data_IF_806493622138
#
_entry.id   IF_806493622138
#
_cell.length_a   1.000
_cell.length_b   1.000
_cell.length_c   1.000
_cell.angle_alpha   90.00
_cell.angle_beta   90.00
_cell.angle_gamma   90.00
#
_symmetry.space_group_name_H-M   'P 1'
#
loop_
_entity.id
_entity.type
_entity.pdbx_description
1 polymer ?
#
# COMPACT_ATOMS: atom_id res chain seq x y z
N UNK A 1 -5.73 -8.72 -36.89
CA UNK A 1 -5.54 -9.81 -35.77
C UNK A 1 -6.74 -9.46 -35.33
N UNK A 2 -7.73 -10.47 -34.59
CA UNK A 2 -9.00 -10.22 -33.71
C UNK A 2 -8.36 -9.86 -32.16
N UNK A 3 -9.19 -8.66 -31.81
CA UNK A 3 -9.19 -8.28 -30.46
C UNK A 3 -8.74 -9.01 -29.79
N UNK A 4 -7.90 -9.16 -28.54
CA UNK A 4 -7.99 -9.40 -27.60
C UNK A 4 -8.51 -9.28 -26.41
N UNK A 5 -9.51 -9.74 -25.72
CA UNK A 5 -9.78 -9.14 -24.44
C UNK A 5 -8.98 -9.58 -23.71
N UNK A 6 -8.57 -9.10 -22.80
CA UNK A 6 -7.92 -9.35 -21.08
C UNK A 6 -8.95 -8.83 -19.83
N UNK A 7 -9.69 -9.88 -18.84
CA UNK A 7 -10.17 -9.53 -18.12
C UNK A 7 -9.40 -9.48 -16.25
N UNK A 8 -9.50 -8.07 -16.51
CA UNK A 8 -8.73 -7.43 -15.08
C UNK A 8 -10.12 -7.34 -13.88
N UNK A 9 -9.61 -8.38 -12.79
CA UNK A 9 -10.25 -8.51 -11.51
C UNK A 9 -9.84 -7.14 -10.50
N UNK A 10 -11.33 -6.98 -10.28
CA UNK A 10 -10.83 -4.88 -9.34
C UNK A 10 -12.35 -5.40 -7.89
N UNK A 11 -11.68 -4.37 -7.44
CA UNK A 11 -12.83 -4.00 -6.16
C UNK A 11 -13.86 -2.77 -6.73
N UNK A 12 -14.72 -2.69 -6.33
CA UNK A 12 -15.36 -1.48 -6.61
C UNK A 12 -15.51 -0.14 -5.95
N UNK A 13 -14.15 0.22 -5.28
CA UNK A 13 -14.05 0.92 -4.64
C UNK A 13 -13.88 2.67 -5.75
N UNK A 14 -13.54 3.64 -5.72
CA UNK A 14 -13.20 4.79 -6.42
C UNK A 14 -11.41 4.59 -6.91
N UNK A 15 -10.58 4.16 -5.79
CA UNK A 15 -9.01 3.82 -5.22
C UNK A 15 -8.78 2.55 -6.26
N UNK A 16 -9.49 1.57 -6.26
CA UNK A 16 -9.27 0.15 -6.67
C UNK A 16 -9.51 0.24 -8.37
N UNK A 17 -10.88 0.87 -8.73
CA UNK A 17 -11.46 1.15 -10.43
C UNK A 17 -10.17 1.98 -10.88
N UNK A 18 -9.35 3.38 -10.35
CA UNK A 18 -8.68 4.24 -10.33
C UNK A 18 -7.17 3.21 -11.11
N UNK A 19 -6.58 2.57 -10.15
CA UNK A 19 -5.41 1.74 -9.83
C UNK A 19 -6.08 0.40 -11.23
N UNK A 20 -6.68 -0.19 -11.05
CA UNK A 20 -6.61 -1.27 -12.20
C UNK A 20 -7.14 -0.71 -13.88
N UNK A 21 -7.58 0.61 -13.52
CA UNK A 21 -7.49 1.74 -15.21
C UNK A 21 -6.44 1.79 -15.22
N UNK A 22 -5.40 2.33 -14.50
CA UNK A 22 -4.29 2.61 -14.62
C UNK A 22 -3.43 1.35 -15.15
N UNK A 23 -3.58 0.29 -14.38
CA UNK A 23 -2.60 -0.97 -15.33
C UNK A 23 -3.08 -1.32 -16.57
N UNK A 24 -4.56 -1.51 -16.47
CA UNK A 24 -5.57 -1.77 -17.89
C UNK A 24 -4.56 -0.82 -18.88
N UNK A 25 -4.42 0.30 -18.49
CA UNK A 25 -3.40 1.36 -19.82
C UNK A 25 -2.23 1.01 -20.44
N UNK A 26 -1.57 0.48 -19.08
CA UNK A 26 -0.22 0.17 -18.95
C UNK A 26 -0.02 -0.93 -20.16
N UNK A 27 -0.77 -2.15 -19.88
CA UNK A 27 -0.70 -3.33 -20.33
C UNK A 27 -1.37 -3.25 -21.72
N UNK A 28 -2.42 -2.32 -22.23
CA UNK A 28 -2.63 -2.01 -23.75
C UNK A 28 -1.19 -1.46 -24.39
N UNK A 29 -0.77 -0.48 -23.55
CA UNK A 29 0.33 0.68 -24.23
C UNK A 29 1.40 -0.40 -24.43
N UNK A 30 1.91 -1.60 -23.46
CA UNK A 30 2.86 -2.65 -23.53
C UNK A 30 2.73 -3.81 -24.99
N UNK A 31 0.96 -4.25 -24.78
CA UNK A 31 0.55 -5.01 -26.20
C UNK A 31 0.81 -4.43 -27.38
N UNK A 32 0.42 -2.87 -27.45
CA UNK A 32 0.16 -2.35 -28.72
C UNK A 32 1.31 -1.97 -29.06
N UNK A 33 2.86 -1.74 -28.64
CA UNK A 33 4.20 -1.61 -28.30
C UNK A 33 4.58 -3.00 -29.26
N UNK A 34 4.09 -4.40 -29.11
CA UNK A 34 4.12 -5.44 -29.55
C UNK A 34 3.38 -5.77 -30.49
N UNK A 35 3.29 -5.10 -31.54
CA UNK A 35 1.79 -5.03 -32.65
C UNK A 35 0.60 -5.77 -31.91
N UNK A 36 0.09 -6.13 -31.14
CA UNK A 36 -1.08 -6.79 -30.56
C UNK A 36 -2.17 -6.13 -30.27
N UNK A 37 -3.60 -5.97 -30.57
CA UNK A 37 -4.63 -5.41 -30.80
C UNK A 37 -5.33 -6.04 -29.08
N UNK A 38 -4.76 -5.55 -28.10
CA UNK A 38 -5.87 -5.74 -26.70
C UNK A 38 -6.48 -4.88 -26.29
N UNK A 39 -7.82 -4.92 -25.66
CA UNK A 39 -8.56 -4.66 -24.55
C UNK A 39 -8.32 -4.77 -23.09
N UNK A 40 -8.65 -4.28 -22.26
CA UNK A 40 -8.65 -4.89 -21.18
C UNK A 40 -9.22 -4.30 -20.26
N UNK A 41 -10.26 -5.06 -20.19
CA UNK A 41 -11.69 -5.08 -19.43
C UNK A 41 -12.17 -5.05 -18.16
N UNK A 42 -12.47 -4.30 -17.35
CA UNK A 42 -12.53 -4.24 -15.73
C UNK A 42 -13.56 -5.19 -15.33
N UNK A 43 -13.37 -6.30 -14.54
CA UNK A 43 -14.41 -7.19 -13.59
C UNK A 43 -14.26 -6.57 -12.38
N UNK A 44 -15.47 -6.26 -12.22
CA UNK A 44 -15.45 -5.59 -10.73
C UNK A 44 -15.97 -7.08 -9.99
N UNK A 45 -15.29 -7.61 -9.16
CA UNK A 45 -15.56 -8.33 -7.89
C UNK A 45 -16.19 -7.93 -6.64
N UNK A 46 -17.53 -7.64 -6.36
CA UNK A 46 -18.62 -7.51 -4.96
C UNK A 46 -17.67 -8.10 -4.07
N UNK A 47 -16.85 -7.60 -3.15
CA UNK A 47 -16.24 -8.19 -1.84
C UNK A 47 -17.62 -8.11 -0.45
N UNK A 48 -17.59 -9.12 0.13
CA UNK A 48 -18.16 -9.25 0.95
C UNK A 48 -18.16 -8.28 2.35
N UNK A 49 -16.92 -7.57 1.97
CA UNK A 49 -16.58 -6.01 2.85
C UNK A 49 -17.14 -4.52 2.22
N UNK A 50 -17.10 -4.82 0.60
CA UNK A 50 -18.31 -3.59 0.51
C UNK A 50 -19.51 -3.40 0.49
N UNK A 51 -20.50 -5.02 1.05
CA UNK A 51 -21.56 -4.43 0.97
C UNK A 51 -22.11 -4.75 2.43
N UNK A 52 -21.36 -4.82 3.14
CA UNK A 52 -21.54 -5.21 4.67
C UNK A 52 -21.08 -3.75 5.61
N UNK A 53 -22.06 -3.14 6.42
CA UNK A 53 -21.59 -2.54 7.81
C UNK A 53 -21.72 -2.85 8.40
N UNK A 54 -20.94 -4.28 8.77
CA UNK A 54 -20.76 -5.06 9.80
C UNK A 54 -19.26 -4.97 9.65
N UNK A 55 -18.99 -4.97 11.50
CA UNK A 55 -17.15 -5.17 11.01
C UNK A 55 -16.99 -5.95 10.20
N UNK A 56 -15.63 -5.31 9.68
CA UNK A 56 -14.72 -6.15 9.09
C UNK A 56 -13.93 -7.36 9.49
N UNK A 57 -14.40 -7.21 10.97
CA UNK A 57 -13.69 -8.28 12.35
C UNK A 57 -14.32 -9.58 12.27
N UNK A 58 -15.85 -9.17 11.76
CA UNK A 58 -16.39 -10.52 11.68
C UNK A 58 -16.59 -11.18 10.39
N UNK A 59 -15.45 -10.70 9.12
CA UNK A 59 -15.58 -11.43 7.98
C UNK A 59 -14.22 -11.78 7.98
N UNK A 60 -13.45 -12.24 9.29
CA UNK A 60 -11.91 -12.85 9.02
C UNK A 60 -10.52 -11.99 8.70
N UNK A 61 -10.71 -10.50 8.78
CA UNK A 61 -9.77 -9.78 8.76
C UNK A 61 -9.20 -9.20 7.34
N UNK A 62 -7.98 -8.48 7.06
CA UNK A 62 -7.33 -8.31 5.77
C UNK A 62 -7.42 -8.59 4.39
N UNK A 63 -7.45 -10.72 4.72
CA UNK A 63 -7.25 -11.24 3.84
C UNK A 63 -8.91 -11.59 2.57
N UNK A 64 -10.24 -10.88 3.42
CA UNK A 64 -11.29 -11.28 2.87
C UNK A 64 -11.45 -10.08 1.95
N UNK A 65 -10.64 -9.37 1.43
CA UNK A 65 -10.60 -8.24 0.16
C UNK A 65 -9.78 -8.83 -1.05
N UNK A 66 -8.87 -9.63 -0.81
CA UNK A 66 -8.05 -10.24 -1.83
C UNK A 66 -9.11 -12.22 -2.09
N UNK A 67 -9.23 -12.46 -0.94
CA UNK A 67 -10.04 -13.87 -1.33
C UNK A 67 -10.75 -14.11 -2.15
N UNK A 68 -11.85 -13.27 -2.11
CA UNK A 68 -12.95 -12.94 -3.28
C UNK A 68 -11.99 -12.97 -4.83
N UNK A 69 -11.28 -11.65 -5.02
CA UNK A 69 -10.65 -11.42 -6.33
C UNK A 69 -9.69 -13.46 -6.92
N UNK A 70 -8.83 -13.26 -5.64
CA UNK A 70 -7.76 -15.09 -5.41
C UNK A 70 -9.21 -15.83 -6.04
N UNK A 71 -10.43 -16.08 -5.40
CA UNK A 71 -11.14 -16.84 -5.93
C UNK A 71 -11.08 -17.19 -7.97
N UNK A 72 -11.54 -16.18 -7.97
CA UNK A 72 -11.77 -15.42 -9.67
C UNK A 72 -10.54 -15.74 -10.21
N UNK A 73 -9.43 -15.81 -9.52
CA UNK A 73 -8.11 -15.97 -10.64
C UNK A 73 -8.20 -17.23 -10.12
N UNK A 74 -8.34 -18.62 -9.74
CA UNK A 74 -8.13 -19.45 -9.55
C UNK A 74 -9.23 -20.09 -10.24
N UNK A 75 -10.34 -19.57 -10.64
CA UNK A 75 -11.50 -20.03 -11.30
C UNK A 75 -11.24 -19.70 -12.75
N UNK A 76 -10.40 -19.09 -13.02
CA UNK A 76 -10.24 -18.22 -14.20
C UNK A 76 -11.15 -17.43 -14.92
N UNK A 77 -11.94 -16.99 -14.09
CA UNK A 77 -13.40 -15.82 -14.26
C UNK A 77 -12.63 -14.26 -14.60
N UNK A 78 -11.19 -14.62 -14.17
CA UNK A 78 -10.66 -12.98 -14.13
C UNK A 78 -9.17 -13.81 -14.76
N UNK A 79 -8.06 -12.92 -15.39
CA UNK A 79 -7.45 -13.54 -16.13
C UNK A 79 -5.94 -12.56 -15.16
N UNK A 80 -6.35 -11.73 -14.62
CA UNK A 80 -5.29 -10.54 -13.58
C UNK A 80 -6.00 -10.00 -12.55
N UNK A 81 -5.37 -9.71 -11.79
CA UNK A 81 -5.77 -8.94 -10.44
C UNK A 81 -5.32 -7.73 -10.51
N UNK A 82 -5.57 -6.62 -9.50
CA UNK A 82 -5.17 -5.82 -9.26
C UNK A 82 -5.38 -5.57 -7.79
N UNK A 83 -3.93 -5.19 -6.88
CA UNK A 83 -4.02 -4.84 -5.27
C UNK A 83 -3.37 -3.79 -5.20
N UNK A 84 -3.52 -2.75 -4.39
CA UNK A 84 -2.82 -2.16 -2.99
C UNK A 84 -1.84 -3.34 -2.54
N UNK A 85 -0.51 -3.16 -2.76
CA UNK A 85 0.56 -4.40 -2.55
C UNK A 85 0.71 -4.37 -0.99
N UNK A 86 0.18 -3.03 0.16
CA UNK A 86 0.61 -3.00 1.49
C UNK A 86 -0.82 -3.83 1.69
N UNK A 87 -2.37 -4.21 1.13
CA UNK A 87 -3.25 -4.14 1.70
C UNK A 87 -3.45 -5.95 1.47
N UNK A 88 -2.47 -6.90 0.60
CA UNK A 88 -1.91 -8.06 0.51
C UNK A 88 -1.14 -8.79 1.68
N UNK A 89 -2.14 -9.93 2.39
CA UNK A 89 -1.27 -10.89 3.50
C UNK A 89 0.03 -11.00 2.39
N UNK A 90 0.82 -11.17 3.89
CA UNK A 90 2.36 -11.83 3.04
C UNK A 90 2.79 -13.27 3.16
N UNK A 91 1.65 -14.12 3.45
CA UNK A 91 1.79 -15.23 3.13
C UNK A 91 1.20 -15.40 1.66
N UNK A 92 1.96 -16.68 0.90
CA UNK A 92 1.65 -16.96 -0.37
C UNK A 92 0.16 -17.82 -0.75
N UNK A 93 -0.46 -17.47 -1.27
CA UNK A 93 -1.05 -18.79 -1.83
C UNK A 93 -0.87 -20.09 -3.20
N UNK A 94 -1.11 -21.08 -2.94
CA UNK A 94 -0.85 -21.95 -3.97
C UNK A 94 -2.08 -21.68 -5.16
N UNK A 95 -1.26 -21.76 -6.13
CA UNK A 95 -1.68 -21.58 -7.83
C UNK A 95 -1.69 -19.96 -7.94
N UNK A 96 -1.52 -19.11 -6.99
CA UNK A 96 -0.98 -17.69 -7.42
C UNK A 96 0.44 -17.21 -7.26
N UNK A 97 0.37 -16.32 -8.23
CA UNK A 97 1.88 -15.05 -7.53
C UNK A 97 1.64 -14.17 -8.08
N UNK A 98 2.60 -13.24 -8.00
CA UNK A 98 2.49 -11.42 -8.08
C UNK A 98 3.34 -11.59 -9.58
N UNK A 99 2.85 -11.45 -10.51
CA UNK A 99 3.76 -11.15 -11.78
C UNK A 99 4.26 -9.95 -12.16
N UNK A 100 3.95 -8.98 -11.37
CA UNK A 100 4.34 -7.69 -11.85
C UNK A 100 3.85 -6.89 -10.67
N UNK A 101 4.77 -5.60 -10.52
CA UNK A 101 4.96 -4.74 -9.57
C UNK A 101 5.15 -3.55 -10.62
N UNK A 102 4.26 -2.13 -11.10
CA UNK A 102 4.91 -1.46 -12.17
C UNK A 102 5.22 -0.22 -10.94
N UNK A 103 5.80 0.74 -11.60
CA UNK A 103 6.60 2.04 -10.97
C UNK A 103 5.53 2.26 -9.66
N UNK A 104 6.54 2.53 -8.89
CA UNK A 104 6.22 2.75 -7.26
C UNK A 104 5.73 3.81 -7.18
N UNK A 105 4.27 4.47 -6.86
CA UNK A 105 3.82 5.83 -6.62
C UNK A 105 4.80 6.47 -5.13
N UNK A 106 4.58 7.90 -5.01
CA UNK A 106 4.77 8.33 -4.15
C UNK A 106 4.64 7.74 -2.94
N UNK A 107 5.38 6.93 -1.56
CA UNK A 107 5.69 6.02 -0.82
C UNK A 107 5.28 6.91 0.69
N UNK A 108 5.35 8.08 0.82
CA UNK A 108 4.81 9.15 1.88
C UNK A 108 3.72 8.87 2.19
N UNK A 109 3.50 8.68 3.39
CA UNK A 109 2.21 9.67 4.24
C UNK A 109 1.65 11.04 3.86
N UNK A 110 0.73 11.15 3.82
CA UNK A 110 0.44 12.93 3.70
C UNK A 110 -0.29 13.04 4.82
N UNK A 111 -0.48 14.53 5.08
CA UNK A 111 -0.99 15.09 6.06
C UNK A 111 -2.05 16.41 5.37
N UNK A 112 -3.54 15.89 5.49
CA UNK A 112 -3.94 16.77 4.79
C UNK A 112 -4.87 17.72 6.28
N UNK A 113 -4.69 18.74 6.12
CA UNK A 113 -5.06 19.40 7.80
C UNK A 113 -5.88 20.87 6.65
N UNK A 114 -6.96 21.27 7.91
CA UNK A 114 -7.68 22.59 8.09
C UNK A 114 -6.54 23.92 7.67
N UNK A 115 -6.90 24.34 6.50
CA UNK A 115 -6.23 25.80 5.94
C UNK A 115 -5.05 25.47 5.44
N UNK A 116 -4.45 24.33 5.09
CA UNK A 116 -3.30 23.74 4.51
C UNK A 116 -2.05 23.48 5.64
N UNK A 117 -2.11 23.69 6.71
CA UNK A 117 -1.42 23.61 7.99
C UNK A 117 -0.57 22.54 7.72
N UNK A 118 0.65 22.38 8.19
CA UNK A 118 1.67 21.55 8.57
C UNK A 118 1.16 20.99 9.96
N UNK A 119 2.31 19.53 10.20
CA UNK A 119 1.73 19.41 11.29
C UNK A 119 2.03 20.08 12.36
N UNK A 120 3.28 20.78 12.21
CA UNK A 120 3.99 21.50 13.55
C UNK A 120 3.64 22.78 13.39
N UNK A 121 2.19 23.05 12.39
CA UNK A 121 1.62 24.61 12.79
C UNK A 121 0.03 24.09 13.59
N UNK A 122 -0.19 22.77 13.78
CA UNK A 122 -2.12 22.11 14.12
C UNK A 122 -1.14 23.02 15.36
N UNK A 123 -2.64 23.12 15.98
CA UNK A 123 -2.44 23.87 17.72
C UNK A 123 -2.63 22.37 18.44
N UNK A 124 -2.03 23.09 19.47
CA UNK A 124 -1.94 22.04 20.50
C UNK A 124 -3.38 21.48 20.72
N UNK A 125 -3.47 19.90 21.29
CA UNK A 125 -4.45 19.23 21.04
C UNK A 125 -5.07 18.90 20.17
N UNK A 126 -4.86 19.43 18.90
CA UNK A 126 -5.59 19.23 17.13
C UNK A 126 -6.11 17.89 17.06
N UNK A 127 -7.19 17.54 16.81
CA UNK A 127 -7.68 16.22 16.23
C UNK A 127 -7.30 15.79 14.82
N UNK A 128 -6.20 14.45 15.14
CA UNK A 128 -6.18 14.29 13.93
C UNK A 128 -6.75 12.92 13.79
N UNK A 129 -7.48 12.78 12.14
CA UNK A 129 -7.69 11.18 11.69
C UNK A 129 -6.98 10.18 10.85
N UNK A 130 -6.51 8.94 11.61
CA UNK A 130 -5.85 7.93 11.38
C UNK A 130 -6.68 6.83 11.87
N UNK A 131 -6.67 5.37 10.55
CA UNK A 131 -7.07 4.33 11.17
C UNK A 131 -5.39 3.42 11.27
N UNK A 132 -4.82 4.20 11.12
CA UNK A 132 -3.22 2.97 10.98
C UNK A 132 -2.49 3.35 12.57
N UNK A 133 -2.48 2.25 13.06
CA UNK A 133 -1.63 2.24 14.46
C UNK A 133 -0.28 2.34 14.22
N UNK A 134 0.24 1.87 13.29
CA UNK A 134 1.81 2.84 12.89
C UNK A 134 1.37 4.32 12.49
N UNK A 135 0.65 4.59 11.87
CA UNK A 135 0.40 6.38 11.80
C UNK A 135 0.19 6.74 13.91
N UNK A 136 -0.70 6.59 13.98
CA UNK A 136 -1.19 6.65 15.40
C UNK A 136 0.22 6.85 16.48
N UNK A 137 1.20 5.64 16.17
CA UNK A 137 2.30 5.31 17.44
C UNK A 137 3.49 7.05 16.82
N UNK A 138 3.51 6.71 15.25
CA UNK A 138 4.55 8.01 14.73
C UNK A 138 4.42 9.53 15.15
N UNK A 139 3.04 9.69 14.83
CA UNK A 139 2.09 10.95 15.30
C UNK A 139 2.22 11.42 16.60
N UNK A 140 1.85 10.50 17.56
CA UNK A 140 2.46 10.72 18.82
C UNK A 140 4.24 10.95 19.09
N UNK A 141 4.81 10.19 18.53
CA UNK A 141 5.69 11.00 18.84
C UNK A 141 6.58 12.28 18.20
N UNK A 142 6.27 12.38 17.01
CA UNK A 142 6.18 13.90 16.92
C UNK A 142 5.28 15.03 17.05
N UNK A 143 4.44 14.54 17.93
CA UNK A 143 3.24 15.58 18.62
C UNK A 143 2.64 14.72 19.70
N UNK A 144 3.24 14.69 20.93
CA UNK A 144 2.43 13.82 21.73
C UNK A 144 1.16 14.44 22.36
N UNK A 145 0.86 16.07 22.45
CA UNK A 145 -0.07 16.68 22.89
C UNK A 145 -0.95 16.50 21.46
N UNK A 146 -1.23 15.88 20.05
CA UNK A 146 -2.36 15.85 19.28
C UNK A 146 -3.15 14.37 19.82
N UNK A 147 -4.79 14.54 19.75
CA UNK A 147 -5.35 13.73 20.05
C UNK A 147 -5.72 12.98 18.31
N UNK A 148 -5.41 11.80 18.44
CA UNK A 148 -5.62 10.83 17.39
C UNK A 148 -6.54 10.31 17.78
N UNK A 149 -7.64 10.36 16.51
CA UNK A 149 -8.98 9.68 16.00
C UNK A 149 -9.07 8.84 14.91
N UNK A 150 -9.80 7.28 15.64
CA UNK A 150 -9.28 6.58 14.64
C UNK A 150 -10.92 6.88 13.35
N UNK A 151 -10.29 6.66 12.43
CA UNK A 151 -10.70 6.76 11.21
C UNK A 151 -10.80 5.52 9.93
N UNK A 152 -12.18 5.63 9.87
CA UNK A 152 -12.49 4.36 8.50
C UNK A 152 -13.02 5.21 7.57
N UNK A 153 -14.03 4.06 6.62
CA UNK A 153 -14.38 4.75 4.85
C UNK A 153 -13.07 5.02 3.84
N UNK A 154 -13.69 4.95 2.94
CA UNK A 154 -12.77 5.72 1.68
C UNK A 154 -12.02 6.86 1.68
N UNK A 155 -10.83 6.99 0.87
CA UNK A 155 -10.47 8.17 0.33
C UNK A 155 -11.36 9.65 0.46
N UNK A 156 -12.21 10.11 0.22
CA UNK A 156 -12.88 10.79 0.27
C UNK A 156 -13.75 11.36 1.84
N UNK A 157 -14.54 10.29 1.68
CA UNK A 157 -15.14 10.05 3.12
C UNK A 157 -14.04 10.58 4.07
N UNK A 158 -12.84 10.02 4.03
CA UNK A 158 -11.99 10.42 5.33
C UNK A 158 -11.76 11.94 5.17
N UNK A 159 -11.51 12.02 3.90
CA UNK A 159 -11.25 14.04 3.76
C UNK A 159 -12.39 14.83 4.06
N UNK A 160 -13.75 14.47 3.83
CA UNK A 160 -14.51 15.07 3.53
C UNK A 160 -15.07 14.99 5.66
N UNK A 161 -14.18 14.86 6.27
CA UNK A 161 -13.95 14.52 7.72
C UNK A 161 -13.21 15.50 8.37
N UNK A 162 -12.41 16.93 7.52
CA UNK A 162 -11.58 17.79 7.85
C UNK A 162 -12.15 18.96 7.72
N UNK A 163 -11.86 19.66 8.63
CA UNK A 163 -12.56 21.09 8.07
C UNK A 163 -11.98 21.84 6.98
N UNK A 164 -13.09 22.98 6.72
CA UNK A 164 -12.77 23.45 5.33
C UNK A 164 -12.16 22.73 4.35
N UNK A 165 -12.02 21.72 4.24
CA UNK A 165 -11.61 20.94 2.64
C UNK A 165 -12.75 20.26 2.36
N UNK A 166 -12.96 20.50 0.67
CA UNK A 166 -14.07 20.83 -0.02
C UNK A 166 -13.78 19.92 -1.30
N UNK A 167 -14.32 18.79 -1.47
CA UNK A 167 -14.28 17.62 -1.99
C UNK A 167 -15.52 18.01 -2.98
N UNK A 168 -14.92 17.66 -4.20
CA UNK A 168 -15.87 17.63 -5.65
C UNK A 168 -16.64 16.60 -5.93
N UNK A 169 -18.10 16.72 -5.94
CA UNK A 169 -19.17 15.64 -5.92
C UNK A 169 -18.34 14.42 -6.75
N UNK A 170 -17.86 14.53 -8.30
CA UNK A 170 -17.24 14.13 -9.29
C UNK A 170 -16.15 13.06 -8.76
N UNK A 171 -15.69 13.20 -7.60
CA UNK A 171 -14.35 12.04 -6.75
C UNK A 171 -14.97 10.89 -6.98
N UNK A 172 -15.93 10.24 -7.60
CA UNK A 172 -16.81 9.05 -7.57
C UNK A 172 -17.37 8.72 -5.87
N UNK A 173 -17.75 10.17 -5.24
CA UNK A 173 -18.65 10.09 -4.01
C UNK A 173 -19.92 10.64 -3.88
N UNK A 174 -21.02 9.53 -4.11
CA UNK A 174 -22.15 9.88 -3.38
C UNK A 174 -22.25 11.08 -2.87
N UNK A 175 -23.06 12.74 -2.75
CA UNK A 175 -23.17 13.52 -1.74
C UNK A 175 -23.31 13.17 -0.42
N UNK A 176 -24.04 12.00 -0.20
CA UNK A 176 -24.00 11.06 1.52
C UNK A 176 -23.38 10.53 1.92
N UNK A 177 -22.20 10.05 1.01
CA UNK A 177 -20.64 9.57 1.76
C UNK A 177 -19.83 10.54 2.29
N UNK A 178 -19.80 11.99 1.80
CA UNK A 178 -19.70 13.25 2.64
C UNK A 178 -20.18 13.68 3.84
N UNK A 179 -19.92 12.88 5.28
CA UNK A 179 -20.29 12.71 6.62
C UNK A 179 -20.65 14.04 7.04
N UNK A 180 -21.63 14.25 7.86
CA UNK A 180 -22.09 15.34 7.97
C UNK A 180 -21.76 16.25 9.27
N UNK A 181 -20.35 16.66 8.73
CA UNK A 181 -19.84 16.90 9.85
C UNK A 181 -18.22 16.96 9.86
N UNK A 182 -17.89 18.24 9.45
CA UNK A 182 -16.32 18.25 9.14
C UNK A 182 -15.85 18.57 10.94
N UNK A 183 -15.55 17.50 11.39
CA UNK A 183 -14.94 17.39 13.14
C UNK A 183 -13.28 17.40 13.55
N UNK A 184 -12.86 17.23 12.28
CA UNK A 184 -11.12 16.94 12.55
C UNK A 184 -10.03 18.28 12.28
N UNK A 185 -9.07 18.57 12.85
CA UNK A 185 -8.48 19.49 12.18
C UNK A 185 -7.42 18.89 11.21
N UNK A 186 -7.43 17.02 11.21
CA UNK A 186 -6.30 17.22 9.80
C UNK A 186 -6.75 15.37 9.97
N UNK A 187 -6.35 14.65 8.66
CA UNK A 187 -6.23 13.27 8.48
C UNK A 187 -4.69 12.95 8.38
N UNK A 188 -4.32 11.82 8.33
CA UNK A 188 -3.25 11.17 7.64
C UNK A 188 -3.80 10.20 6.77
N UNK A 189 -3.14 10.04 5.31
CA UNK A 189 -3.63 9.28 4.05
C UNK A 189 -2.00 8.84 3.43
N UNK A 190 -2.46 7.97 2.68
CA UNK A 190 -1.07 7.84 1.63
C UNK A 190 -1.43 8.75 0.41
N UNK A 191 0.01 9.24 0.41
CA UNK A 191 0.13 9.85 -1.15
C UNK A 191 -0.17 9.39 -2.22
N UNK A 192 0.33 8.86 -2.49
CA UNK A 192 0.04 7.18 -3.82
C UNK A 192 -1.50 7.31 -3.56
N UNK A 193 -2.57 7.42 -2.55
CA UNK A 193 -4.02 7.30 -2.75
C UNK A 193 -4.31 8.78 -2.91
N UNK A 194 -3.89 9.91 -2.96
CA UNK A 194 -4.61 11.22 -2.86
C UNK A 194 -4.60 11.17 -4.40
N UNK A 195 -3.12 11.24 -5.07
CA UNK A 195 -2.47 11.13 -6.28
C UNK A 195 -3.15 10.57 -7.21
N UNK A 196 -3.76 8.95 -6.91
CA UNK A 196 -4.44 8.64 -8.00
C UNK A 196 -5.92 8.53 -7.93
N UNK A 197 -6.58 9.49 -7.09
CA UNK A 197 -7.84 10.08 -7.15
C UNK A 197 -7.62 11.24 -7.72
N UNK A 198 -6.82 11.99 -8.01
CA UNK A 198 -6.62 13.55 -8.68
C UNK A 198 -6.90 14.69 -7.05
N UNK A 199 -6.62 14.00 -5.78
CA UNK A 199 -7.05 14.51 -4.38
C UNK A 199 -5.69 15.49 -4.25
N UNK A 200 -4.40 14.88 -4.89
CA UNK A 200 -2.84 15.70 -4.20
C UNK A 200 -2.98 17.19 -4.23
N UNK A 201 -3.67 17.79 -4.57
CA UNK A 201 -4.18 19.30 -4.32
C UNK A 201 -4.36 19.60 -3.09
N UNK A 202 -5.10 18.82 -2.21
CA UNK A 202 -5.06 19.03 -0.05
C UNK A 202 -4.19 18.43 0.22
N UNK A 203 -2.81 17.90 0.13
CA UNK A 203 -1.88 17.82 0.45
C UNK A 203 -0.97 18.81 1.45
N UNK A 204 -1.31 18.88 2.63
CA UNK A 204 -0.34 20.13 3.10
C UNK A 204 0.88 19.77 3.44
N UNK A 205 1.17 18.78 4.22
CA UNK A 205 2.76 18.29 4.38
C UNK A 205 2.69 16.52 4.18
N UNK A 206 3.78 15.93 2.79
CA UNK A 206 4.43 15.05 2.94
C UNK A 206 5.40 14.57 3.91
N UNK A 207 5.12 13.61 4.34
CA UNK A 207 6.06 13.41 5.69
C UNK A 207 7.33 12.72 5.07
N UNK A 208 8.37 13.32 5.20
CA UNK A 208 9.91 12.28 4.96
C UNK A 208 9.42 11.15 5.45
N UNK A 209 10.13 9.87 4.69
CA UNK A 209 10.02 8.41 5.60
C UNK A 209 11.25 8.60 7.09
N UNK A 210 11.86 9.63 7.20
CA UNK A 210 12.92 9.59 8.21
C UNK A 210 11.93 10.10 9.93
N UNK A 211 11.09 10.90 9.36
CA UNK A 211 10.24 11.51 10.08
C UNK A 211 9.18 10.30 10.16
N UNK A 212 8.43 9.61 9.20
CA UNK A 212 7.29 8.82 9.42
C UNK A 212 7.20 7.45 8.44
N UNK A 213 8.03 6.15 9.40
CA UNK A 213 8.42 5.39 8.18
C UNK A 213 6.60 5.17 7.51
N UNK A 214 6.62 4.31 6.09
CA UNK A 214 5.32 4.40 5.67
C UNK A 214 5.09 2.54 5.98
N UNK A 215 4.09 2.20 5.25
CA UNK A 215 3.80 0.94 5.78
C UNK A 215 4.37 0.11 4.96
N UNK A 216 4.46 -1.03 5.16
CA UNK A 216 4.96 -2.07 3.74
C UNK A 216 4.40 -1.55 2.56
N UNK A 217 5.24 -1.45 1.52
CA UNK A 217 4.70 -1.79 0.13
C UNK A 217 3.82 -0.42 0.02
N UNK A 218 4.07 0.72 0.94
CA UNK A 218 3.05 1.71 0.37
C UNK A 218 3.19 2.79 -1.14
N UNK A 219 2.55 2.70 -1.98
CA UNK A 219 2.63 3.41 -3.15
C UNK A 219 2.84 2.24 -4.84
N UNK A 220 3.06 1.03 -3.96
CA UNK A 220 3.27 -0.17 -4.76
C UNK A 220 2.13 -0.76 -4.78
N UNK A 221 2.05 -1.26 -6.50
CA UNK A 221 0.50 -2.32 -6.97
C UNK A 221 1.25 -3.25 -7.23
N UNK A 222 0.22 -4.32 -6.98
CA UNK A 222 0.81 -5.76 -6.95
C UNK A 222 0.06 -6.20 -8.53
N UNK A 223 0.37 -6.92 -9.79
CA UNK A 223 -0.57 -7.57 -10.52
C UNK A 223 -0.27 -8.85 -10.14
N UNK A 224 -1.92 -9.39 -9.62
CA UNK A 224 -1.21 -11.00 -9.19
C UNK A 224 -2.09 -11.81 -10.21
N UNK A 225 -1.71 -13.08 -10.75
CA UNK A 225 -2.19 -13.97 -11.64
C UNK A 225 -2.20 -15.42 -10.76
N UNK A 226 -2.97 -16.55 -12.12
CA UNK A 226 -2.38 -17.79 -12.07
C UNK A 226 -1.16 -18.07 -12.01
N UNK A 227 -0.66 -19.10 -11.91
CA UNK A 227 0.58 -19.59 -12.12
C UNK A 227 1.01 -19.93 -13.39
N UNK A 228 0.13 -20.74 -14.22
CA UNK A 228 -0.05 -20.70 -15.66
C UNK A 228 -0.66 -19.63 -16.57
N UNK A 229 -0.54 -19.16 -17.04
CA UNK A 229 -0.57 -18.15 -18.08
C UNK A 229 -0.35 -18.01 -19.20
N UNK A 230 -1.19 -17.83 -20.43
CA UNK A 230 -0.70 -17.26 -21.81
C UNK A 230 0.14 -16.88 -22.05
N UNK A 231 1.45 -17.40 -22.50
CA UNK A 231 2.70 -16.78 -22.73
C UNK A 231 2.58 -15.12 -23.18
N UNK A 232 1.64 -14.98 -24.12
CA UNK A 232 1.57 -13.51 -24.51
C UNK A 232 1.34 -12.70 -23.05
N UNK A 233 0.31 -13.31 -22.56
CA UNK A 233 0.07 -12.11 -21.23
C UNK A 233 1.00 -11.99 -20.73
N UNK A 234 1.65 -13.04 -20.77
CA UNK A 234 3.30 -13.12 -19.56
C UNK A 234 4.14 -11.93 -19.83
N UNK A 235 4.53 -12.42 -21.22
CA UNK A 235 5.36 -11.60 -21.72
C UNK A 235 4.45 -9.91 -21.47
N UNK A 236 3.56 -9.41 -21.87
CA UNK A 236 2.93 -8.04 -21.61
C UNK A 236 3.18 -7.91 -20.52
N UNK A 237 2.99 -8.68 -19.12
CA UNK A 237 3.10 -7.97 -17.94
C UNK A 237 4.03 -7.71 -17.55
N UNK A 238 5.28 -8.69 -17.67
CA UNK A 238 6.40 -8.44 -17.51
C UNK A 238 6.96 -6.94 -18.45
N UNK A 239 6.40 -6.45 -18.77
CA UNK A 239 6.72 -5.43 -19.58
C UNK A 239 6.23 -3.60 -18.82
N UNK A 240 5.38 -4.34 -18.15
CA UNK A 240 5.29 -3.34 -16.93
C UNK A 240 5.61 -3.68 -15.59
N UNK A 241 6.34 -4.95 -15.72
CA UNK A 241 7.11 -4.78 -13.96
C UNK A 241 8.35 -3.69 -14.20
N UNK A 242 8.57 -3.15 -12.82
CA UNK A 242 9.66 -2.21 -12.84
C UNK A 242 10.25 -2.61 -11.86
N UNK A 243 11.51 -3.65 -11.82
CA UNK A 243 12.87 -4.43 -11.03
C UNK A 243 13.03 -3.50 -9.79
N UNK A 244 13.30 -2.20 -9.59
CA UNK A 244 13.24 -1.47 -8.66
C UNK A 244 11.99 -1.49 -7.34
N UNK A 245 10.79 -0.92 -8.13
CA UNK A 245 9.95 -1.34 -6.99
C UNK A 245 9.36 -2.41 -6.86
N UNK A 246 9.88 -3.76 -7.64
CA UNK A 246 9.70 -5.08 -6.74
C UNK A 246 10.42 -5.65 -5.86
N UNK A 247 11.54 -5.06 -6.33
CA UNK A 247 12.77 -5.81 -5.04
C UNK A 247 13.08 -4.50 -3.92
N UNK A 248 12.16 -3.28 -3.85
CA UNK A 248 11.63 -2.58 -2.83
C UNK A 248 10.86 -3.19 -1.84
N UNK A 249 9.49 -3.80 -2.60
CA UNK A 249 8.73 -4.39 -2.03
C UNK A 249 9.04 -5.86 -1.64
N UNK A 250 9.55 -6.25 -1.72
CA UNK A 250 10.31 -7.73 -1.56
C UNK A 250 10.83 -7.34 -0.42
N UNK A 251 11.77 -7.06 -0.25
CA UNK A 251 12.56 -6.33 1.06
C UNK A 251 11.54 -5.55 2.03
N UNK A 252 10.61 -4.98 1.75
CA UNK A 252 9.79 -4.00 3.20
C UNK A 252 8.80 -5.83 3.61
N UNK A 253 8.26 -6.14 2.19
CA UNK A 253 7.37 -7.86 3.39
C UNK A 253 8.28 -8.71 3.36
N UNK A 254 9.15 -8.80 3.35
CA UNK A 254 10.35 -9.74 4.19
C UNK A 254 10.14 -9.71 5.47
N UNK A 255 10.28 -8.11 5.81
CA UNK A 255 10.31 -7.52 7.71
C UNK A 255 8.96 -8.07 7.94
N UNK A 256 7.97 -8.00 7.36
CA UNK A 256 6.62 -8.00 7.94
C UNK A 256 6.92 -9.87 8.15
N UNK A 257 7.07 -10.45 7.03
CA UNK A 257 6.76 -12.20 7.33
C UNK A 257 7.79 -12.57 8.11
N UNK A 258 8.38 -11.84 8.24
CA UNK A 258 9.58 -12.57 9.63
C UNK A 258 9.68 -12.03 10.73
N UNK A 259 8.78 -10.90 11.22
CA UNK A 259 8.43 -10.55 11.87
C UNK A 259 6.91 -11.37 12.97
N UNK A 260 6.60 -11.95 11.81
CA UNK A 260 4.86 -12.32 11.80
C UNK A 260 3.92 -11.03 12.24
N UNK A 261 4.40 -9.91 11.82
CA UNK A 261 3.52 -8.86 12.06
C UNK A 261 2.13 -8.99 11.53
N UNK A 262 0.93 -8.41 12.38
CA UNK A 262 -0.40 -8.66 11.95
C UNK A 262 -0.31 -7.54 11.10
N UNK A 263 -1.70 -7.09 10.48
CA UNK A 263 -2.34 -6.16 10.05
C UNK A 263 -2.62 -4.77 10.58
N UNK A 264 -2.21 -5.20 12.11
CA UNK A 264 -2.84 -3.74 13.67
C UNK A 264 -1.17 -3.00 13.81
N UNK A 265 -0.34 -4.43 13.48
CA UNK A 265 1.54 -3.77 13.91
C UNK A 265 1.94 -2.72 13.57
N UNK A 266 2.49 -1.92 14.83
CA UNK A 266 2.86 -0.52 14.28
C UNK A 266 3.84 -0.36 13.80
N UNK A 267 4.15 -1.59 12.24
CA UNK A 267 5.72 -1.40 11.97
C UNK A 267 5.09 -0.63 10.76
N UNK A 268 6.89 -0.07 10.58
CA UNK A 268 6.90 0.57 9.30
C UNK A 268 8.15 0.34 8.34
N UNK A 269 8.42 0.42 7.08
CA UNK A 269 9.20 0.22 6.27
C UNK A 269 9.34 0.74 4.69
N UNK A 270 11.14 1.03 4.58
CA UNK A 270 10.97 1.48 3.19
C UNK A 270 12.15 1.40 2.97
N UNK A 271 12.82 0.42 1.42
CA UNK A 271 13.55 0.31 1.04
C UNK A 271 13.49 1.14 -0.30
N UNK A 272 14.65 1.24 -0.86
CA UNK A 272 14.48 2.29 -2.32
C UNK A 272 15.89 1.69 -2.78
N UNK A 273 16.33 1.88 -4.15
CA UNK A 273 17.73 1.69 -4.49
C UNK A 273 18.69 3.18 -4.66
N UNK A 274 19.93 2.42 -4.55
CA UNK A 274 20.88 3.80 -4.84
C UNK A 274 21.50 3.20 -5.97
N UNK A 275 21.95 4.19 -6.71
CA UNK A 275 23.31 3.87 -7.71
C UNK A 275 24.44 3.95 -7.32
N UNK A 276 25.33 3.32 -7.05
CA UNK A 276 26.53 2.91 -6.42
C UNK A 276 27.83 2.52 -7.97
N UNK A 277 28.47 3.96 -8.63
CA UNK A 277 29.16 3.12 -9.23
C UNK A 277 28.82 2.25 -10.63
N UNK A 278 28.74 1.01 -10.62
CA UNK A 278 28.54 -0.12 -11.98
C UNK A 278 27.64 -1.03 -10.95
N UNK A 279 27.22 -0.74 -9.92
CA UNK A 279 25.68 -1.76 -8.81
C UNK A 279 25.25 -0.66 -8.03
N UNK A 280 24.14 -1.27 -7.75
CA UNK A 280 23.02 -0.94 -7.36
C UNK A 280 23.00 -1.17 -5.25
N UNK A 281 22.82 -0.51 -4.56
CA UNK A 281 22.47 -0.53 -3.60
C UNK A 281 21.15 -0.57 -3.29
N UNK A 282 20.46 -1.69 -2.23
CA UNK A 282 19.42 -1.92 -1.73
C UNK A 282 19.57 -1.39 -0.85
N UNK A 283 18.98 0.09 -0.09
CA UNK A 283 18.63 0.60 1.45
C UNK A 283 17.01 0.10 1.83
N UNK A 284 17.34 -0.17 3.02
CA UNK A 284 15.64 -0.61 3.54
C UNK A 284 15.72 0.05 5.27
N UNK A 285 15.18 0.60 5.56
CA UNK A 285 14.96 1.39 6.98
C UNK A 285 14.12 0.46 7.34
N UNK A 286 13.43 0.37 8.57
CA UNK A 286 12.56 -0.35 8.93
C UNK A 286 12.18 0.14 10.82
N UNK A 287 10.95 -0.12 11.17
CA UNK A 287 10.29 -0.04 12.44
C UNK A 287 9.51 -0.21 13.17
N UNK A 288 9.76 -0.54 14.45
CA UNK A 288 8.72 -0.95 15.27
C UNK A 288 8.47 0.14 16.24
N UNK A 289 6.96 0.79 16.50
CA UNK A 289 6.29 1.52 17.14
C UNK A 289 5.73 1.64 18.61
N UNK A 290 5.67 2.28 19.61
CA UNK A 290 4.92 1.84 20.27
C UNK A 290 3.95 2.70 20.39
N UNK A 291 2.63 2.50 20.50
CA UNK A 291 1.20 2.97 19.87
C UNK A 291 1.04 4.13 21.15
N UNK A 292 1.70 4.59 21.80
CA UNK A 292 1.87 5.92 22.93
C UNK A 292 2.71 6.87 22.44
N UNK A 293 3.66 6.21 21.39
CA UNK A 293 5.05 7.03 21.09
C UNK A 293 5.80 7.35 21.76
N UNK A 294 6.04 6.49 22.81
CA UNK A 294 7.12 6.69 23.98
C UNK A 294 7.98 5.84 23.53
N UNK A 295 8.13 5.20 22.87
CA UNK A 295 9.27 4.15 22.21
C UNK A 295 9.23 3.22 20.72
N UNK A 296 10.35 3.16 20.15
CA UNK A 296 10.56 2.50 19.26
C UNK A 296 11.91 1.84 18.66
N UNK A 297 12.16 1.02 18.27
CA UNK A 297 13.04 0.62 17.79
C UNK A 297 13.18 0.43 15.96
N UNK A 298 14.15 0.52 15.74
CA UNK A 298 14.63 0.99 14.03
C UNK A 298 16.23 -0.18 13.95
N UNK A 299 15.72 0.19 12.38
CA UNK A 299 16.85 -1.01 11.74
C UNK A 299 17.43 -0.31 10.17
N UNK A 300 18.40 -0.05 10.10
CA UNK A 300 18.58 -0.15 8.49
C UNK A 300 20.06 -0.78 7.99
N UNK A 301 19.52 -1.32 6.70
CA UNK A 301 20.20 -2.16 6.47
C UNK A 301 20.44 -1.71 4.93
N UNK A 302 21.45 -2.34 4.39
CA UNK A 302 21.66 -2.26 3.04
C UNK A 302 22.52 -3.83 2.73
N UNK A 303 21.99 -3.82 0.58
CA UNK A 303 22.71 -4.58 -0.11
C UNK A 303 23.07 -3.99 -1.54
N UNK A 304 23.99 -4.63 -1.64
CA UNK A 304 24.83 -4.69 -3.03
C UNK A 304 24.19 -5.76 -4.13
N UNK A 305 23.61 -5.09 -5.11
CA UNK A 305 23.10 -5.71 -5.59
C UNK A 305 23.76 -5.69 -7.27
N UNK A 306 24.79 -7.19 -7.53
CA UNK A 306 25.29 -6.73 -8.30
C UNK A 306 25.24 -6.56 -9.69
N UNK A 307 26.15 -5.50 -10.47
CA UNK A 307 25.16 -5.22 -12.04
C UNK A 307 24.38 -4.20 -12.41
N UNK A 308 23.74 -3.86 -13.61
CA UNK A 308 23.20 -2.70 -14.08
C UNK A 308 21.61 -4.01 -13.96
N UNK A 309 21.70 -5.10 -14.31
CA UNK A 309 20.38 -6.00 -14.94
C UNK A 309 19.72 -6.40 -13.51
N UNK A 310 18.62 -5.68 -13.27
CA UNK A 310 17.72 -5.92 -11.29
C UNK A 310 16.67 -6.71 -11.68
N UNK A 311 16.76 -7.72 -12.69
CA UNK A 311 15.56 -8.77 -13.12
C UNK A 311 16.23 -9.94 -12.64
N UNK A 312 17.31 -10.23 -12.40
CA UNK A 312 17.94 -11.49 -11.60
C UNK A 312 17.56 -12.12 -10.62
N UNK A 313 17.25 -13.25 -10.76
CA UNK A 313 15.95 -13.75 -9.60
C UNK A 313 17.38 -14.14 -7.71
N UNK A 314 18.55 -14.13 -8.12
CA UNK A 314 19.40 -13.21 -7.06
C UNK A 314 19.69 -12.60 -6.39
N UNK A 315 18.92 -11.30 -7.06
CA UNK A 315 18.27 -10.01 -6.56
C UNK A 315 17.00 -9.98 -5.79
N UNK A 316 16.15 -10.97 -6.02
CA UNK A 316 14.75 -11.29 -5.29
C UNK A 316 15.20 -11.75 -3.94
N UNK A 317 16.75 -13.03 -3.94
CA UNK A 317 16.99 -13.61 -2.70
C UNK A 317 17.82 -12.55 -2.38
N UNK A 318 18.41 -11.78 -2.20
CA UNK A 318 19.16 -10.78 -1.76
C UNK A 318 18.11 -9.61 -0.99
N UNK A 319 17.37 -9.37 -1.71
CA UNK A 319 16.11 -8.75 -0.93
C UNK A 319 15.38 -9.10 0.04
N UNK A 320 14.99 -10.19 -0.44
CA UNK A 320 14.61 -11.31 0.96
C UNK A 320 15.37 -11.47 1.91
N UNK A 321 16.56 -11.68 1.97
CA UNK A 321 17.41 -11.75 3.10
C UNK A 321 17.63 -10.45 3.88
N UNK A 322 17.56 -9.35 2.74
CA UNK A 322 17.42 -8.07 3.71
C UNK A 322 16.72 -7.71 4.59
N UNK A 323 15.66 -7.94 3.95
CA UNK A 323 14.50 -7.63 5.17
C UNK A 323 14.08 -8.80 6.35
N UNK A 324 14.62 -9.81 5.97
CA UNK A 324 14.85 -10.75 7.06
C UNK A 324 16.14 -10.74 8.07
N UNK A 325 17.11 -9.80 7.38
CA UNK A 325 18.15 -9.30 8.23
C UNK A 325 17.38 -7.81 8.97
N UNK A 326 16.88 -7.29 8.63
CA UNK A 326 16.18 -5.84 9.25
C UNK A 326 15.51 -6.56 10.18
N UNK A 327 14.33 -7.55 10.04
CA UNK A 327 13.52 -7.96 11.19
C UNK A 327 14.52 -8.63 12.26
N UNK A 328 15.38 -9.48 12.00
CA UNK A 328 15.93 -10.26 13.22
C UNK A 328 16.87 -8.80 14.33
N UNK A 329 17.22 -8.11 13.27
CA UNK A 329 17.50 -6.85 14.11
C UNK A 329 16.87 -6.08 15.28
N UNK A 330 15.46 -5.72 14.44
CA UNK A 330 14.67 -5.10 15.26
C UNK A 330 13.90 -6.36 16.74
N UNK A 331 13.92 -7.51 16.30
CA UNK A 331 13.65 -8.49 16.88
C UNK A 331 14.90 -8.39 18.46
N UNK A 332 15.96 -8.44 18.00
CA UNK A 332 17.02 -8.33 18.99
C UNK A 332 17.20 -7.04 19.96
N UNK A 333 17.22 -6.02 19.34
CA UNK A 333 16.34 -4.82 19.54
C UNK A 333 15.48 -4.61 21.15
N UNK A 334 14.29 -5.69 20.83
CA UNK A 334 13.30 -5.98 21.93
C UNK A 334 11.81 -5.27 21.70
N UNK A 335 11.81 -5.87 20.10
CA UNK A 335 10.80 -4.99 19.17
C UNK A 335 9.15 -5.87 19.44
N UNK A 336 9.00 -6.56 20.28
CA UNK A 336 8.06 -7.54 20.92
C UNK A 336 7.78 -7.02 22.38
N UNK A 337 8.79 -5.87 22.87
CA UNK A 337 8.62 -5.70 23.75
C UNK A 337 7.73 -3.71 23.82
N UNK A 338 8.22 -3.85 22.77
CA UNK A 338 7.76 -2.09 22.05
C UNK A 338 6.14 -2.75 21.47
N UNK A 339 5.84 -3.24 21.07
CA UNK A 339 4.60 -3.83 20.48
C UNK A 339 4.37 -5.11 20.69
N UNK A 340 2.97 -5.26 20.60
CA UNK A 340 2.12 -6.65 19.89
C UNK A 340 2.30 -6.88 18.66
N UNK A 341 3.30 -7.39 18.24
CA UNK A 341 3.57 -7.85 16.75
C UNK A 341 2.04 -8.00 16.51
N UNK A 342 2.08 -9.22 16.80
CA UNK A 342 0.27 -10.19 16.64
C UNK A 342 -0.93 -9.35 16.49
N UNK A 343 -0.72 -8.36 16.80
CA UNK A 343 -2.30 -7.63 16.82
C UNK A 343 -2.88 -7.67 15.60
N UNK A 344 -4.36 -7.60 15.96
CA UNK A 344 -4.82 -8.44 15.11
C UNK A 344 -6.04 -6.53 15.55
N UNK A 345 -6.32 -5.88 14.62
CA UNK A 345 -7.26 -4.91 14.80
C UNK A 345 -8.49 -5.54 15.58
N UNK A 346 -8.47 -4.93 16.98
CA UNK A 346 -9.81 -5.57 17.76
C UNK A 346 -11.25 -4.29 17.40
N UNK A 347 -12.19 -5.13 17.98
CA UNK A 347 -13.16 -4.44 17.63
C UNK A 347 -13.30 -3.37 18.47
N UNK A 348 -13.76 -2.22 17.84
CA UNK A 348 -14.35 -1.06 19.03
C UNK A 348 -15.54 -0.49 18.09
#
# INVERSE_FOLDING_TARGET
>A
MSEKVVRLGTRGSALALAQSGMVARMLETAAAAQGMDWRVELVTVRTQGDTSRAALSQLGGIGVFAAQLRTHLLEGQVDLAVHSFKDLPTAPVTGLHIAATPRRADPRDALVASNGMSLAQLPSGASVGTGSPRRVAQLKALRPDIKTVDLRGNVPTRLGRVRGVQIAADAGTSPQALGTGADLDAVVLACAGLERLGLAKHISEAFNPEQMLPAPSQGVLAIETAQELDPQLEAVIAQVNDPASHLAAVAERAVMSTLQAGCAAPVGTYAYLVHAGFDYELHLEAGVFALDGAASVRSRQAATLGGVDLTKACHLQKATELGQRAAQDLLAQGAGQVADLQAVKERG
#
